data_IF_277636527557
#
_entry.id   IF_277636527557
#
_cell.length_a   1.000
_cell.length_b   1.000
_cell.length_c   1.000
_cell.angle_alpha   90.00
_cell.angle_beta   90.00
_cell.angle_gamma   90.00
#
_symmetry.space_group_name_H-M   'P 1'
#
loop_
_entity.id
_entity.type
_entity.pdbx_description
1 polymer ?
#
# COMPACT_ATOMS: atom_id res chain seq x y z
N UNK A 1 13.96 8.59 -9.64
CA UNK A 1 13.78 8.99 -8.38
C UNK A 1 12.91 8.04 -7.92
N UNK A 2 13.32 6.67 -7.14
CA UNK A 2 12.13 6.09 -6.70
C UNK A 2 11.58 5.96 -5.58
N UNK A 3 10.30 6.53 -5.03
CA UNK A 3 9.37 7.17 -4.29
C UNK A 3 9.90 5.96 -2.84
N UNK A 4 10.65 6.88 -2.09
CA UNK A 4 11.30 6.34 -0.64
C UNK A 4 10.15 6.33 0.29
N UNK A 5 8.75 6.28 -0.17
CA UNK A 5 8.10 6.36 0.44
C UNK A 5 7.57 4.89 1.57
N UNK A 6 8.08 4.78 2.40
CA UNK A 6 7.84 3.75 3.37
C UNK A 6 5.97 3.91 3.94
N UNK A 7 5.27 2.83 3.82
CA UNK A 7 3.74 2.29 4.44
C UNK A 7 3.79 1.08 5.21
N UNK A 8 2.66 1.62 6.28
CA UNK A 8 2.67 0.52 7.45
C UNK A 8 2.19 -0.78 6.28
N UNK A 9 2.79 -1.85 7.49
CA UNK A 9 2.02 -2.97 6.69
C UNK A 9 0.37 -3.18 7.61
N UNK A 10 -0.45 -3.48 7.18
CA UNK A 10 -2.01 -3.62 7.80
C UNK A 10 -2.30 -4.30 8.36
N UNK A 11 -1.28 -5.66 8.49
CA UNK A 11 -1.44 -6.57 9.54
C UNK A 11 -0.31 -6.82 10.82
N UNK A 12 0.62 -6.17 10.43
CA UNK A 12 1.86 -5.91 11.90
C UNK A 12 2.36 -4.48 12.36
N UNK A 13 2.06 -3.77 11.33
CA UNK A 13 2.34 -2.24 11.55
C UNK A 13 4.16 -1.79 10.95
N UNK A 14 4.65 -2.81 10.65
CA UNK A 14 5.97 -2.87 10.29
C UNK A 14 6.57 -2.30 8.70
N UNK A 15 7.26 -1.45 8.22
CA UNK A 15 7.54 -0.95 6.76
C UNK A 15 7.42 -1.63 5.82
N UNK A 16 6.49 -1.49 4.53
CA UNK A 16 6.60 -1.85 3.85
C UNK A 16 6.04 -1.18 2.51
N UNK A 17 6.76 -1.68 1.34
CA UNK A 17 7.14 -1.08 0.21
C UNK A 17 5.36 -1.72 -0.36
N UNK A 18 4.80 -0.42 -1.56
CA UNK A 18 3.76 -0.48 -1.98
C UNK A 18 3.97 -0.05 -3.64
N UNK A 19 3.50 -1.45 -4.52
CA UNK A 19 3.50 -1.17 -6.13
C UNK A 19 1.94 -1.03 -6.45
N UNK A 20 1.74 -0.09 -7.39
CA UNK A 20 0.57 0.38 -7.80
C UNK A 20 -0.19 -0.85 -8.89
N UNK A 21 -1.67 -1.53 -9.04
CA UNK A 21 -2.04 -2.95 -9.64
C UNK A 21 -2.98 -2.41 -10.01
N UNK A 22 -3.82 -1.12 -10.26
CA UNK A 22 -4.54 -0.67 -11.37
C UNK A 22 -5.80 -0.11 -10.62
N UNK A 23 -6.82 -0.12 -10.82
CA UNK A 23 -8.50 0.70 -10.83
C UNK A 23 -8.75 -0.85 -11.16
N UNK A 24 -9.90 -1.24 -10.25
CA UNK A 24 -10.78 -2.44 -10.15
C UNK A 24 -12.34 -1.60 -10.16
N UNK A 25 -13.23 -2.23 -10.23
CA UNK A 25 -14.59 -2.12 -10.17
C UNK A 25 -15.15 -1.97 -8.85
N UNK A 26 -15.72 -0.97 -8.33
CA UNK A 26 -16.02 -1.11 -6.79
C UNK A 26 -17.59 -0.86 -6.93
N UNK A 27 -18.38 -1.43 -5.65
CA UNK A 27 -20.08 -0.77 -5.55
C UNK A 27 -20.14 0.69 -5.52
N UNK A 28 -18.89 1.23 -5.35
CA UNK A 28 -19.29 2.68 -4.85
C UNK A 28 -18.36 3.77 -5.87
N UNK A 29 -18.05 2.97 -6.77
CA UNK A 29 -17.00 3.17 -7.76
C UNK A 29 -15.90 2.36 -7.92
N UNK A 30 -14.74 2.76 -8.94
CA UNK A 30 -13.75 2.32 -9.17
C UNK A 30 -12.72 2.50 -8.31
N UNK A 31 -12.03 2.00 -7.77
CA UNK A 31 -11.10 1.78 -6.47
C UNK A 31 -9.59 1.13 -6.75
N UNK A 32 -8.63 2.55 -6.54
CA UNK A 32 -7.20 2.28 -7.33
C UNK A 32 -6.65 1.09 -6.09
N UNK A 33 -6.09 -0.22 -6.51
CA UNK A 33 -5.46 -0.91 -5.40
C UNK A 33 -4.07 -1.53 -5.66
N UNK A 34 -3.69 -1.64 -4.59
CA UNK A 34 -1.94 -1.74 -4.46
C UNK A 34 -1.72 -3.16 -4.18
N UNK A 35 -0.48 -3.54 -4.68
CA UNK A 35 -0.02 -4.76 -3.47
C UNK A 35 1.36 -4.21 -2.71
N UNK A 36 0.97 -4.67 -1.45
CA UNK A 36 1.95 -4.17 -0.41
C UNK A 36 2.60 -5.71 0.15
N UNK A 37 4.23 -5.02 0.30
CA UNK A 37 4.80 -6.22 0.79
C UNK A 37 5.98 -5.66 2.19
N UNK A 38 5.95 -6.13 3.12
CA UNK A 38 6.86 -5.47 4.40
C UNK A 38 7.84 -6.93 4.85
N UNK A 39 8.84 -5.76 5.25
CA UNK A 39 9.81 -6.40 5.59
C UNK A 39 9.43 -7.95 6.39
N UNK A 40 8.44 -8.18 6.87
CA UNK A 40 8.45 -9.30 7.89
C UNK A 40 7.62 -10.67 6.41
N UNK A 41 7.58 -10.10 5.78
CA UNK A 41 7.22 -10.95 4.55
C UNK A 41 5.80 -11.49 4.34
N UNK A 42 4.64 -10.43 5.04
CA UNK A 42 3.47 -10.32 4.57
C UNK A 42 3.07 -9.91 3.24
N UNK A 43 2.28 -10.91 2.41
CA UNK A 43 1.69 -9.52 1.41
C UNK A 43 0.49 -9.34 1.45
N UNK A 44 -0.10 -7.60 0.80
CA UNK A 44 -1.52 -7.39 1.15
C UNK A 44 -1.85 -6.87 -0.31
N UNK A 45 -3.08 -7.29 -0.86
CA UNK A 45 -3.59 -6.93 -1.91
C UNK A 45 -4.99 -5.82 -1.33
N UNK A 46 -5.22 -4.90 -1.84
CA UNK A 46 -6.39 -4.11 -1.39
C UNK A 46 -6.04 -2.29 -1.68
N UNK A 47 -7.09 -1.74 -1.29
CA UNK A 47 -7.30 0.01 -1.44
C UNK A 47 -6.66 0.78 -1.37
N UNK A 48 -5.98 1.59 -2.39
CA UNK A 48 -4.90 2.41 -1.75
C UNK A 48 -5.32 3.34 -0.75
N UNK A 49 -6.37 3.80 -0.64
CA UNK A 49 -6.75 4.56 0.31
C UNK A 49 -6.65 4.32 1.89
N UNK A 50 -6.99 2.88 2.44
CA UNK A 50 -6.20 2.46 3.43
C UNK A 50 -5.09 2.03 4.27
N UNK A 51 -4.20 3.10 2.86
CA UNK A 51 -2.70 2.49 3.57
C UNK A 51 -2.32 3.70 4.31
N UNK A 52 -1.42 3.28 5.77
CA UNK A 52 -0.54 4.80 6.57
C UNK A 52 0.60 4.48 5.96
N UNK A 53 0.77 5.93 6.10
CA UNK A 53 2.11 6.51 5.92
C UNK A 53 3.55 6.14 6.95
N UNK A 54 4.69 5.43 7.01
CA UNK A 54 5.41 5.33 7.90
C UNK A 54 6.19 7.11 7.90
N UNK A 55 6.77 7.07 7.09
CA UNK A 55 7.59 8.42 6.44
C UNK A 55 7.08 9.13 5.52
N UNK A 56 6.97 10.11 5.52
CA UNK A 56 6.76 10.96 4.08
C UNK A 56 8.30 11.32 4.06
N UNK A 57 9.13 11.30 2.96
CA UNK A 57 10.48 11.47 2.80
C UNK A 57 10.30 13.19 2.43
N UNK A 58 10.85 13.70 3.06
CA UNK A 58 10.57 15.79 2.84
C UNK A 58 11.19 16.13 1.70
#
# INVERSE_FOLDING_TARGET
MLDDTLYDCPECDLPATVSPRGTLSGTSGPVEHVAVLCVAGHRFLGPADTLRVLLPQR
#
